data_IF_589820299711
#
_entry.id   IF_589820299711
#
_cell.length_a   1.000
_cell.length_b   1.000
_cell.length_c   1.000
_cell.angle_alpha   90.00
_cell.angle_beta   90.00
_cell.angle_gamma   90.00
#
_symmetry.space_group_name_H-M   'P 1'
#
loop_
_entity.id
_entity.type
_entity.pdbx_description
1 polymer ?
#
# COMPACT_ATOMS: atom_id res chain seq x y z
N UNK A 1 -29.80 17.74 5.97
CA UNK A 1 -28.76 18.19 4.72
C UNK A 1 -27.71 16.37 4.87
N UNK A 2 -27.64 15.66 3.71
CA UNK A 2 -26.72 14.87 3.90
C UNK A 2 -25.34 15.56 3.87
N UNK A 3 -24.20 15.19 4.50
CA UNK A 3 -23.00 15.82 4.57
C UNK A 3 -22.67 14.72 3.61
N UNK A 4 -22.31 15.59 2.28
CA UNK A 4 -21.74 14.94 1.34
C UNK A 4 -19.96 15.22 1.46
N UNK A 5 -19.42 14.03 2.72
CA UNK A 5 -18.31 14.49 2.67
C UNK A 5 -17.17 13.67 0.91
N UNK A 6 -16.79 14.77 0.76
CA UNK A 6 -16.00 14.81 -0.57
C UNK A 6 -14.99 13.57 -0.50
N UNK A 7 -15.63 12.15 -1.25
CA UNK A 7 -14.36 11.67 -1.75
C UNK A 7 -12.95 12.05 -2.08
N UNK A 8 -12.28 12.04 -1.46
CA UNK A 8 -10.64 12.16 -2.14
C UNK A 8 -9.77 11.06 -2.43
N UNK A 9 -9.56 11.45 -3.83
CA UNK A 9 -8.71 10.87 -5.05
C UNK A 9 -7.35 11.24 -5.04
N UNK A 10 -6.28 10.85 -4.85
CA UNK A 10 -5.07 11.27 -4.78
C UNK A 10 -4.33 10.35 -5.00
N UNK A 11 -3.46 10.43 -6.27
CA UNK A 11 -2.24 9.66 -6.88
C UNK A 11 -1.33 10.45 -5.70
N UNK A 12 -0.14 10.10 -4.91
CA UNK A 12 0.65 10.75 -4.39
C UNK A 12 2.09 10.34 -4.87
N UNK A 13 2.64 9.13 -5.60
CA UNK A 13 3.48 8.14 -6.13
C UNK A 13 3.53 7.62 -7.40
N UNK A 14 4.22 8.04 -8.36
CA UNK A 14 4.36 6.46 -9.34
C UNK A 14 5.65 6.40 -9.58
N UNK A 15 5.90 4.90 -10.23
CA UNK A 15 7.30 4.43 -10.51
C UNK A 15 7.60 3.67 -11.79
N UNK A 16 7.88 3.56 -12.83
CA UNK A 16 8.50 2.82 -13.90
C UNK A 16 9.02 1.62 -13.52
N UNK A 17 8.30 0.44 -13.59
CA UNK A 17 9.07 -0.95 -13.79
C UNK A 17 10.33 -1.21 -15.00
N UNK A 18 11.32 -1.66 -14.74
CA UNK A 18 12.37 -1.79 -16.51
C UNK A 18 11.47 -3.08 -16.79
N UNK A 19 11.31 -3.14 -17.85
CA UNK A 19 10.68 -4.12 -18.64
C UNK A 19 11.76 -5.91 -18.99
N UNK A 20 10.50 -6.58 -18.64
CA UNK A 20 11.25 -7.76 -18.71
C UNK A 20 11.80 -8.74 -17.69
N UNK A 21 11.77 -7.58 -16.53
CA UNK A 21 12.02 -8.11 -14.88
C UNK A 21 10.77 -9.09 -14.32
N UNK A 22 10.01 -8.40 -14.52
CA UNK A 22 8.82 -9.20 -14.01
C UNK A 22 8.45 -10.25 -14.13
N UNK A 23 7.60 -11.38 -13.27
CA UNK A 23 7.57 -12.90 -13.73
C UNK A 23 6.09 -12.89 -14.63
N UNK A 24 6.13 -13.87 -15.63
CA UNK A 24 5.30 -13.68 -16.73
C UNK A 24 3.50 -14.21 -15.85
N UNK A 25 3.91 -15.01 -14.41
CA UNK A 25 2.88 -15.15 -13.83
C UNK A 25 3.06 -15.53 -12.51
N UNK A 26 2.44 -14.12 -12.15
CA UNK A 26 2.86 -13.97 -11.06
C UNK A 26 1.87 -15.13 -9.91
N UNK A 27 2.49 -15.28 -8.40
CA UNK A 27 2.14 -15.86 -7.36
C UNK A 27 0.78 -15.88 -6.86
N UNK A 28 -0.12 -16.56 -6.92
CA UNK A 28 -1.56 -15.67 -5.88
C UNK A 28 -1.53 -16.78 -5.07
N UNK A 29 -1.38 -16.09 -3.55
CA UNK A 29 -1.27 -16.41 -2.25
C UNK A 29 -2.79 -16.76 -2.03
N UNK A 30 -2.68 -17.94 -1.95
CA UNK A 30 -4.35 -18.54 -1.00
C UNK A 30 -4.24 -19.00 0.38
N UNK A 31 -4.38 -18.16 1.16
CA UNK A 31 -4.80 -18.43 2.28
C UNK A 31 -5.35 -19.41 3.11
N UNK A 32 -4.68 -20.64 3.34
CA UNK A 32 -5.71 -21.48 4.60
C UNK A 32 -6.02 -21.23 5.49
N UNK A 33 -7.17 -21.56 6.58
CA UNK A 33 -7.83 -20.94 7.50
C UNK A 33 -7.22 -20.33 8.51
N UNK A 34 -5.87 -21.80 8.79
CA UNK A 34 -4.85 -21.96 10.11
C UNK A 34 -4.15 -20.73 9.94
N UNK A 35 -3.73 -20.25 8.42
CA UNK A 35 -2.78 -19.23 8.77
C UNK A 35 -3.50 -17.77 8.81
N UNK A 36 -4.85 -17.95 7.87
CA UNK A 36 -5.73 -16.51 8.04
C UNK A 36 -6.39 -16.42 9.87
N UNK A 37 -6.04 -17.64 11.01
CA UNK A 37 -6.45 -17.43 12.52
C UNK A 37 -5.30 -16.64 13.14
N UNK A 38 -4.23 -17.11 12.70
CA UNK A 38 -3.26 -17.02 12.79
C UNK A 38 -2.62 -15.58 12.76
N UNK A 39 -2.97 -14.83 11.34
CA UNK A 39 -2.86 -13.44 11.05
C UNK A 39 -3.96 -12.86 11.96
N UNK A 40 -4.79 -13.02 11.62
CA UNK A 40 -6.41 -12.38 12.39
C UNK A 40 -5.68 -12.17 14.29
N UNK A 41 -5.34 -13.53 14.48
CA UNK A 41 -4.92 -12.90 16.16
C UNK A 41 -3.31 -12.27 16.62
N UNK A 42 -2.31 -12.09 15.42
CA UNK A 42 -1.83 -11.91 15.71
C UNK A 42 -1.93 -9.60 15.23
N UNK A 43 -2.74 -9.40 14.36
CA UNK A 43 -3.16 -8.35 14.34
C UNK A 43 -4.48 -8.02 15.45
N UNK A 44 -4.71 -8.43 16.23
CA UNK A 44 -5.43 -8.42 17.75
C UNK A 44 -4.72 -7.94 18.79
N UNK A 45 -3.90 -8.71 18.72
CA UNK A 45 -2.78 -8.28 19.67
C UNK A 45 -2.07 -7.23 18.84
N UNK A 46 -1.34 -7.28 18.24
CA UNK A 46 -0.71 -5.95 17.74
C UNK A 46 -1.79 -4.48 18.09
N UNK A 47 -3.09 -4.48 17.44
CA UNK A 47 -4.04 -3.62 17.60
C UNK A 47 -4.01 -2.86 19.26
N UNK A 48 -4.43 -4.61 20.26
CA UNK A 48 -4.56 -4.11 21.78
C UNK A 48 -3.30 -3.41 22.47
N UNK A 49 -1.82 -3.87 21.58
CA UNK A 49 -0.76 -3.04 22.33
C UNK A 49 -0.93 -1.42 21.76
N UNK A 50 -1.28 -1.49 20.81
CA UNK A 50 -1.24 -0.08 20.25
C UNK A 50 -1.95 1.11 21.12
N UNK A 51 -3.36 0.47 21.76
CA UNK A 51 -4.66 0.88 22.21
C UNK A 51 -3.67 1.15 23.71
N UNK A 52 -2.99 0.55 24.30
CA UNK A 52 -2.81 0.20 25.44
C UNK A 52 -1.44 1.56 25.65
N UNK A 53 -0.65 1.89 24.79
CA UNK A 53 0.34 2.93 24.24
C UNK A 53 -0.46 4.10 24.48
N UNK A 54 -1.35 4.20 24.83
CA UNK A 54 -2.59 5.92 24.15
C UNK A 54 -3.41 6.60 25.56
N UNK A 55 -3.17 5.70 26.44
CA UNK A 55 -3.60 5.77 27.98
C UNK A 55 -2.64 6.66 28.95
N UNK A 56 -2.10 7.91 28.36
CA UNK A 56 -1.97 9.17 29.62
C UNK A 56 -2.26 10.36 28.85
N UNK A 57 -3.67 11.00 28.78
CA UNK A 57 -4.05 12.50 29.11
C UNK A 57 -5.44 12.25 28.63
N UNK A 58 -6.23 12.41 29.53
CA UNK A 58 -7.72 13.62 29.77
C UNK A 58 -8.83 12.73 29.96
N UNK A 59 -8.91 12.90 31.46
CA UNK A 59 -10.87 13.13 32.31
C UNK A 59 -10.87 14.08 32.01
N UNK A 60 -12.20 14.04 31.18
CA UNK A 60 -13.93 14.76 31.59
C UNK A 60 -14.86 14.62 30.41
N UNK A 61 -15.93 14.39 31.39
CA UNK A 61 -17.17 15.16 30.70
C UNK A 61 -18.14 14.25 29.82
N UNK A 62 -19.26 13.41 30.81
CA UNK A 62 -20.78 13.05 30.39
C UNK A 62 -21.41 13.53 29.51
N UNK A 63 -22.01 12.35 28.36
CA UNK A 63 -23.42 12.41 28.91
C UNK A 63 -24.12 11.04 28.54
N UNK A 64 -25.83 11.02 28.98
CA UNK A 64 -26.12 9.89 29.48
C UNK A 64 -26.92 9.47 28.58
N UNK A 65 -27.70 8.57 27.65
CA UNK A 65 -28.86 7.70 27.33
C UNK A 65 -29.54 6.23 27.77
N UNK A 66 -30.34 6.07 28.69
CA UNK A 66 -30.90 5.46 29.39
C UNK A 66 -30.94 3.68 28.85
N UNK A 67 -30.76 2.86 29.42
CA UNK A 67 -31.03 1.10 29.50
C UNK A 67 -32.24 0.96 28.62
N UNK A 68 -32.05 0.30 27.32
CA UNK A 68 -33.17 -0.17 26.86
C UNK A 68 -33.41 -2.09 27.56
N UNK A 69 -34.45 -2.36 28.00
CA UNK A 69 -34.49 -3.35 28.80
C UNK A 69 -34.07 -4.65 27.83
N UNK A 70 -33.37 -5.64 27.50
CA UNK A 70 -32.84 -6.42 26.58
C UNK A 70 -33.91 -7.38 26.40
N UNK A 71 -34.40 -7.75 25.04
CA UNK A 71 -35.45 -8.99 24.47
C UNK A 71 -34.74 -10.45 24.69
N UNK A 72 -36.09 -11.03 25.63
CA UNK A 72 -36.07 -12.41 25.94
C UNK A 72 -35.74 -13.53 25.08
N UNK A 73 -34.88 -13.44 24.06
CA UNK A 73 -33.95 -14.41 23.38
C UNK A 73 -32.85 -13.45 22.44
N UNK A 74 -31.75 -13.61 23.18
CA UNK A 74 -30.22 -12.73 22.37
C UNK A 74 -30.54 -13.00 20.44
N UNK A 75 -31.62 -14.19 20.04
CA UNK A 75 -30.66 -14.85 19.05
C UNK A 75 -31.68 -14.36 17.73
N UNK A 76 -32.96 -13.45 18.46
CA UNK A 76 -34.29 -13.46 17.75
C UNK A 76 -34.43 -11.53 17.26
N UNK A 77 -33.59 -11.24 17.17
CA UNK A 77 -33.61 -9.92 17.24
C UNK A 77 -33.88 -9.47 15.57
N UNK A 78 -33.57 -9.79 14.86
CA UNK A 78 -33.93 -10.25 13.12
C UNK A 78 -35.04 -10.50 12.62
N UNK A 79 -35.94 -11.41 13.79
CA UNK A 79 -36.94 -12.32 13.38
C UNK A 79 -36.63 -12.81 11.77
N UNK A 80 -35.66 -13.94 11.60
CA UNK A 80 -35.54 -14.44 10.36
C UNK A 80 -36.26 -15.50 10.06
N UNK A 81 -37.43 -15.91 10.16
CA UNK A 81 -38.14 -16.86 10.78
C UNK A 81 -39.02 -16.53 9.62
N UNK A 82 -39.81 -15.22 9.41
CA UNK A 82 -40.73 -15.09 8.75
C UNK A 82 -40.57 -14.10 7.53
N UNK A 83 -39.07 -13.85 7.37
CA UNK A 83 -38.78 -13.08 5.83
C UNK A 83 -39.50 -13.63 4.77
N UNK A 84 -39.99 -14.76 4.60
CA UNK A 84 -40.71 -15.65 3.32
C UNK A 84 -41.98 -15.12 3.79
N UNK A 85 -42.48 -14.87 4.70
CA UNK A 85 -44.35 -14.24 4.88
C UNK A 85 -44.68 -13.10 4.73
N UNK A 86 -43.72 -12.48 3.17
CA UNK A 86 -44.27 -11.40 2.88
C UNK A 86 -45.33 -11.46 1.28
N UNK A 87 -46.86 -10.98 2.08
CA UNK A 87 -47.68 -11.67 0.94
C UNK A 87 -47.91 -11.33 -0.34
N UNK A 88 -48.37 -11.48 -1.73
CA UNK A 88 -48.55 -11.13 -2.74
C UNK A 88 -49.38 -10.18 -3.12
N UNK A 89 -49.44 -8.97 -3.06
CA UNK A 89 -50.09 -7.93 -3.48
C UNK A 89 -50.02 -7.22 -4.96
N UNK A 90 -50.37 -7.08 -5.38
CA UNK A 90 -50.07 -6.30 -7.17
C UNK A 90 -50.19 -4.92 -7.22
N UNK A 91 -49.22 -4.23 -7.35
CA UNK A 91 -49.00 -2.18 -7.21
C UNK A 91 -48.20 -2.69 -8.61
N UNK A 92 -49.15 -2.16 -9.90
CA UNK A 92 -48.59 -1.66 -11.59
C UNK A 92 -47.90 -0.69 -11.47
N UNK A 93 -46.60 -0.43 -11.85
CA UNK A 93 -46.23 0.80 -12.78
C UNK A 93 -45.41 -0.06 -13.73
N UNK A 94 -45.96 0.41 -14.33
CA UNK A 94 -45.68 0.72 -16.47
C UNK A 94 -44.49 -0.11 -16.60
N UNK A 95 -44.14 -0.78 -17.59
CA UNK A 95 -43.01 -1.31 -18.29
C UNK A 95 -42.10 -0.41 -19.54
N UNK A 96 -41.23 -0.20 -19.95
CA UNK A 96 -40.54 -0.04 -21.50
C UNK A 96 -38.95 -1.18 -21.46
N UNK A 97 -39.75 -2.35 -21.31
CA UNK A 97 -37.94 -2.98 -21.38
C UNK A 97 -38.01 -2.87 -23.26
N UNK A 98 -37.09 -2.74 -23.76
CA UNK A 98 -37.15 -2.52 -25.35
C UNK A 98 -35.34 -2.28 -25.69
N UNK A 99 -34.28 -3.41 -24.85
CA UNK A 99 -32.70 -3.73 -26.23
C UNK A 99 -32.86 -4.75 -25.86
N UNK A 100 -32.99 -5.56 -26.87
CA UNK A 100 -32.18 -6.92 -26.74
C UNK A 100 -30.88 -6.73 -26.82
N UNK A 101 -30.46 -7.11 -25.52
CA UNK A 101 -29.25 -7.54 -24.84
C UNK A 101 -29.65 -9.17 -25.44
N UNK A 102 -29.31 -10.02 -26.78
CA UNK A 102 -28.84 -11.26 -26.75
C UNK A 102 -27.20 -11.42 -25.73
N UNK A 103 -27.49 -12.05 -24.59
CA UNK A 103 -26.10 -12.87 -24.04
C UNK A 103 -26.36 -13.77 -24.93
N UNK A 104 -25.23 -13.70 -25.90
CA UNK A 104 -24.45 -14.70 -26.32
C UNK A 104 -23.20 -15.04 -25.10
N UNK A 105 -23.54 -16.66 -25.11
CA UNK A 105 -22.52 -17.07 -24.14
C UNK A 105 -21.54 -17.54 -25.04
N UNK A 106 -20.50 -16.28 -24.42
CA UNK A 106 -19.12 -16.32 -25.25
C UNK A 106 -18.15 -17.53 -24.86
N UNK A 107 -18.59 -18.55 -25.20
CA UNK A 107 -17.76 -19.91 -25.13
C UNK A 107 -16.49 -19.62 -26.59
N UNK A 108 -15.06 -18.76 -25.91
CA UNK A 108 -14.22 -18.50 -26.28
C UNK A 108 -13.65 -18.55 -25.15
N UNK A 109 -11.97 -18.79 -24.62
CA UNK A 109 -11.21 -18.68 -23.89
C UNK A 109 -11.65 -17.28 -23.32
N UNK A 110 -11.71 -17.36 -21.91
CA UNK A 110 -11.80 -16.41 -21.02
C UNK A 110 -10.84 -15.01 -21.58
N UNK A 111 -11.04 -14.17 -21.71
CA UNK A 111 -10.23 -13.10 -22.45
C UNK A 111 -9.20 -12.57 -21.43
N UNK A 112 -9.66 -12.84 -20.01
CA UNK A 112 -9.26 -12.09 -19.06
C UNK A 112 -8.14 -13.16 -18.41
N UNK A 113 -7.87 -14.00 -19.18
CA UNK A 113 -6.84 -15.41 -18.63
C UNK A 113 -5.51 -14.86 -19.32
N UNK A 114 -5.52 -13.90 -20.68
CA UNK A 114 -4.92 -13.64 -21.60
C UNK A 114 -4.14 -12.35 -20.78
N UNK A 115 -4.88 -11.66 -20.06
CA UNK A 115 -4.54 -10.44 -19.15
C UNK A 115 -3.89 -10.33 -18.03
N UNK A 116 -3.85 -11.46 -17.01
CA UNK A 116 -3.25 -12.05 -15.98
C UNK A 116 -1.70 -12.57 -16.29
N UNK A 117 -0.87 -12.47 -17.72
CA UNK A 117 0.11 -13.16 -18.39
C UNK A 117 1.05 -11.76 -18.67
N UNK A 118 1.60 -11.41 -18.14
CA UNK A 118 2.51 -10.19 -18.21
C UNK A 118 3.68 -10.57 -19.42
N UNK A 119 3.65 -9.88 -20.41
CA UNK A 119 4.52 -10.09 -21.93
C UNK A 119 6.17 -9.36 -21.42
N UNK A 120 7.21 -9.88 -21.88
CA UNK A 120 8.20 -9.09 -21.49
C UNK A 120 8.51 -7.85 -22.18
N UNK A 121 7.60 -7.60 -23.17
CA UNK A 121 7.53 -6.05 -23.81
C UNK A 121 7.16 -5.29 -22.87
N UNK A 122 6.02 -5.80 -22.02
CA UNK A 122 5.09 -4.87 -21.54
C UNK A 122 5.89 -3.91 -20.84
N UNK A 123 5.29 -2.43 -20.49
CA UNK A 123 5.80 -1.52 -19.74
C UNK A 123 4.62 -1.76 -18.18
N UNK A 124 5.67 -1.83 -17.03
CA UNK A 124 4.90 -1.49 -15.55
C UNK A 124 5.28 -0.31 -15.55
N UNK A 125 3.90 0.67 -15.09
CA UNK A 125 4.27 1.37 -14.26
C UNK A 125 3.32 1.46 -12.95
N UNK A 126 3.58 1.53 -11.50
CA UNK A 126 3.43 2.07 -10.32
C UNK A 126 2.76 2.32 -9.63
N UNK A 127 1.92 2.52 -9.50
CA UNK A 127 0.62 4.14 -9.06
C UNK A 127 0.53 3.84 -7.46
N UNK A 128 0.71 4.89 -6.45
CA UNK A 128 0.12 4.64 -5.31
C UNK A 128 -0.76 5.96 -4.99
N UNK A 129 -1.45 5.57 -4.62
CA UNK A 129 -2.76 6.38 -4.09
C UNK A 129 -3.80 6.15 -3.47
N UNK A 130 -4.45 7.10 -3.20
CA UNK A 130 -5.26 7.21 -2.04
C UNK A 130 -6.98 7.17 -2.47
N UNK A 131 -7.47 6.21 -2.32
CA UNK A 131 -9.16 6.54 -2.67
C UNK A 131 -9.96 6.55 -1.40
N UNK A 132 -10.61 7.61 -1.05
CA UNK A 132 -11.49 7.68 0.14
C UNK A 132 -10.55 7.44 1.21
N UNK A 133 -10.71 6.23 2.01
CA UNK A 133 -10.30 5.62 2.87
C UNK A 133 -9.13 4.84 2.83
N UNK A 134 -9.07 4.25 1.59
CA UNK A 134 -8.53 2.93 0.82
C UNK A 134 -7.15 3.55 0.39
N UNK A 135 -5.53 3.23 0.81
CA UNK A 135 -4.73 3.12 -0.02
C UNK A 135 -4.12 2.20 -0.42
N UNK A 136 -3.56 2.17 -1.90
CA UNK A 136 -3.46 1.58 -2.77
C UNK A 136 -2.91 1.53 -3.27
N UNK A 137 -1.31 0.28 -3.67
CA UNK A 137 -0.87 0.35 -5.05
C UNK A 137 -1.12 -0.31 -5.95
N UNK A 138 -1.37 0.22 -6.95
CA UNK A 138 -1.74 -0.76 -8.58
C UNK A 138 -0.45 -0.74 -9.28
N UNK A 139 -0.82 -1.86 -10.27
CA UNK A 139 0.63 -2.18 -10.99
C UNK A 139 -0.22 -2.21 -12.15
N UNK A 140 0.35 -1.09 -12.89
CA UNK A 140 -0.43 -0.88 -14.30
C UNK A 140 0.29 -1.49 -15.92
N UNK A 141 -0.18 -2.29 -16.52
CA UNK A 141 0.47 -2.54 -17.89
C UNK A 141 -0.05 -1.76 -18.55
N UNK A 142 0.80 -1.14 -19.21
CA UNK A 142 0.67 -0.51 -20.81
C UNK A 142 1.78 -1.53 -21.65
N UNK A 143 0.71 -2.16 -22.96
CA UNK A 143 1.01 -3.02 -24.23
C UNK A 143 1.19 -1.95 -24.88
N UNK A 144 2.57 -1.55 -25.76
CA UNK A 144 1.96 -0.83 -26.66
C UNK A 144 1.52 -1.39 -28.20
N UNK A 145 1.86 -2.42 -28.56
CA UNK A 145 1.55 -3.49 -30.01
C UNK A 145 -0.08 -3.41 -29.75
N UNK A 146 -1.07 -3.72 -29.12
CA UNK A 146 -1.98 -3.54 -28.26
C UNK A 146 -2.97 -2.09 -28.57
N UNK A 147 -2.11 -1.47 -27.68
CA UNK A 147 -2.26 -0.01 -27.36
C UNK A 147 -3.57 0.15 -26.38
N UNK A 148 -2.98 -1.26 -25.43
CA UNK A 148 -3.91 -1.51 -23.99
C UNK A 148 -3.03 -0.84 -22.47
N UNK A 149 -3.75 -0.19 -21.78
CA UNK A 149 -3.57 0.41 -20.44
C UNK A 149 -4.54 -0.44 -19.55
N UNK A 150 -4.04 -0.95 -18.50
CA UNK A 150 -5.06 -1.52 -17.49
C UNK A 150 -4.27 -2.07 -16.31
N UNK A 151 -5.18 -2.28 -15.07
CA UNK A 151 -4.39 -2.25 -14.03
C UNK A 151 -4.49 -4.41 -13.69
N UNK A 152 -3.13 -4.36 -14.00
CA UNK A 152 -3.09 -6.15 -13.94
C UNK A 152 -3.01 -6.59 -12.37
N UNK A 153 -2.84 -5.95 -11.52
CA UNK A 153 -3.19 -6.33 -9.93
C UNK A 153 -3.27 -5.14 -8.86
N UNK A 154 -3.25 -5.00 -7.55
CA UNK A 154 -3.47 -3.82 -6.84
C UNK A 154 -3.07 -4.82 -5.25
N UNK A 155 -2.21 -3.94 -4.38
CA UNK A 155 -1.96 -4.27 -2.86
C UNK A 155 -2.45 -3.42 -2.02
N UNK A 156 -3.45 -3.43 -1.23
CA UNK A 156 -3.80 -2.69 -0.43
C UNK A 156 -2.96 -2.66 1.03
N UNK A 157 -2.55 -0.93 0.64
CA UNK A 157 -1.94 -0.72 2.03
C UNK A 157 -2.06 -0.20 3.43
N UNK A 158 -1.61 -0.62 4.44
CA UNK A 158 -2.68 0.05 5.58
C UNK A 158 -2.05 1.56 6.23
N UNK A 159 -1.26 2.47 5.21
CA UNK A 159 -1.05 3.50 5.15
C UNK A 159 -0.71 4.40 4.09
N UNK A 160 -1.10 5.60 4.19
CA UNK A 160 -0.46 6.25 3.04
C UNK A 160 0.50 6.36 2.19
N UNK A 161 0.88 6.05 0.68
CA UNK A 161 1.97 6.05 0.01
C UNK A 161 2.58 6.94 -0.25
N UNK A 162 3.42 7.68 -0.28
CA UNK A 162 4.18 8.91 -0.18
C UNK A 162 5.54 8.67 -1.54
N UNK A 163 6.36 7.97 -1.45
CA UNK A 163 7.21 7.59 -2.44
C UNK A 163 7.36 6.17 -2.61
N UNK A 164 7.69 5.48 -4.14
CA UNK A 164 7.89 4.38 -4.54
C UNK A 164 9.16 4.35 -5.56
N UNK A 165 9.97 3.43 -4.96
CA UNK A 165 11.56 3.13 -5.43
C UNK A 165 11.52 1.16 -5.74
N UNK A 166 11.88 1.07 -7.41
CA UNK A 166 11.53 -0.11 -7.69
C UNK A 166 13.16 -0.72 -7.25
N UNK A 167 13.74 -1.51 -6.81
CA UNK A 167 14.18 -2.63 -6.62
C UNK A 167 14.66 -3.78 -7.67
N UNK A 168 15.50 -3.81 -8.06
CA UNK A 168 16.17 -5.01 -9.24
C UNK A 168 16.54 -6.39 -9.01
N UNK A 169 16.97 -6.13 -7.67
CA UNK A 169 17.68 -6.88 -6.69
C UNK A 169 17.09 -8.07 -5.52
N UNK A 170 17.07 -9.17 -4.84
CA UNK A 170 16.24 -9.54 -3.90
C UNK A 170 18.13 -10.11 -3.34
N UNK A 171 18.38 -9.77 -2.34
CA UNK A 171 19.32 -10.17 -1.25
C UNK A 171 19.40 -11.34 -1.30
N UNK A 172 18.18 -12.35 -0.95
CA UNK A 172 17.88 -13.76 -0.58
C UNK A 172 18.21 -14.75 -2.02
N UNK A 173 17.68 -14.22 -2.92
CA UNK A 173 17.97 -14.74 -4.70
C UNK A 173 19.10 -14.57 -5.35
N UNK A 174 20.07 -15.32 -5.92
CA UNK A 174 21.19 -14.48 -6.99
C UNK A 174 20.24 -14.48 -8.17
N UNK A 175 18.99 -14.73 -8.56
CA UNK A 175 18.38 -14.12 -9.78
C UNK A 175 18.07 -12.32 -9.28
N UNK A 176 17.37 -12.19 -10.39
CA UNK A 176 17.03 -10.36 -10.64
C UNK A 176 15.49 -10.80 -9.91
N UNK A 177 15.20 -10.10 -8.81
CA UNK A 177 13.57 -9.59 -8.17
C UNK A 177 13.11 -8.44 -8.97
N UNK A 178 12.03 -8.62 -8.29
CA UNK A 178 10.85 -7.44 -8.75
C UNK A 178 10.51 -6.80 -7.63
N UNK A 179 11.15 -6.11 -6.77
CA UNK A 179 10.79 -5.68 -5.71
C UNK A 179 10.35 -3.97 -6.05
N UNK A 180 9.87 -3.68 -4.86
CA UNK A 180 9.34 -2.24 -4.64
C UNK A 180 9.43 -1.58 -3.03
N UNK A 181 9.81 -0.79 -2.98
CA UNK A 181 10.20 -0.09 -1.42
C UNK A 181 9.22 0.77 -1.40
N UNK A 182 8.70 0.95 -0.57
CA UNK A 182 7.78 1.87 -0.02
C UNK A 182 7.74 2.58 1.11
N UNK A 183 7.81 3.90 0.58
CA UNK A 183 7.79 5.06 2.33
C UNK A 183 6.73 5.49 2.11
N UNK A 184 5.67 5.65 3.27
CA UNK A 184 4.37 6.15 3.90
C UNK A 184 4.54 7.08 4.68
N UNK A 185 3.35 7.19 5.92
CA UNK A 185 3.16 7.87 6.96
C UNK A 185 3.13 6.54 8.04
N UNK A 186 3.74 5.51 7.57
CA UNK A 186 4.32 4.71 8.38
C UNK A 186 6.21 5.10 8.48
N UNK A 187 6.31 5.10 10.02
CA UNK A 187 7.98 5.49 10.29
C UNK A 187 8.56 4.25 9.11
N UNK A 188 7.91 3.28 8.85
CA UNK A 188 8.99 1.69 8.23
C UNK A 188 8.99 1.67 7.14
N UNK A 189 10.04 2.04 6.40
CA UNK A 189 10.04 1.28 4.36
C UNK A 189 10.06 0.16 4.54
N UNK A 190 9.11 -0.16 3.48
CA UNK A 190 8.39 -1.92 3.76
C UNK A 190 8.60 -1.99 2.00
N UNK A 191 9.56 -3.28 2.05
CA UNK A 191 9.72 -3.87 0.92
C UNK A 191 8.80 -5.13 0.07
N UNK A 192 8.12 -4.63 -0.75
CA UNK A 192 7.04 -5.18 -1.56
C UNK A 192 7.31 -6.14 -3.04
N UNK A 193 7.06 -7.33 -2.92
CA UNK A 193 7.44 -8.28 -3.95
C UNK A 193 6.13 -7.99 -5.33
N UNK A 194 5.90 -7.48 -6.15
CA UNK A 194 5.37 -7.04 -7.51
C UNK A 194 5.20 -8.53 -8.25
N UNK A 195 5.80 -9.55 -7.84
CA UNK A 195 5.41 -10.86 -8.68
C UNK A 195 4.58 -11.71 -7.92
N UNK A 196 4.28 -11.38 -6.73
CA UNK A 196 2.82 -11.38 -5.81
C UNK A 196 2.01 -10.75 -5.64
N UNK A 197 0.63 -11.47 -6.09
CA UNK A 197 -0.68 -11.19 -5.98
C UNK A 197 -1.30 -11.53 -4.49
N UNK A 198 -1.98 -10.51 -3.87
CA UNK A 198 -2.91 -11.14 -2.89
C UNK A 198 -1.93 -10.69 -1.71
N UNK A 199 -0.70 -10.22 -1.39
CA UNK A 199 0.24 -10.21 -0.69
C UNK A 199 -0.41 -9.38 0.76
N UNK A 200 -0.22 -9.81 2.03
CA UNK A 200 -1.03 -8.53 2.90
C UNK A 200 0.01 -8.07 3.50
N UNK A 201 1.06 -9.10 3.45
CA UNK A 201 2.65 -8.66 4.65
C UNK A 201 3.77 -8.73 3.35
N UNK A 202 4.18 -7.03 4.09
CA UNK A 202 5.34 -6.76 3.19
C UNK A 202 6.43 -7.82 3.49
N UNK A 203 7.49 -8.05 2.03
CA UNK A 203 8.83 -9.46 1.91
C UNK A 203 9.47 -9.00 3.09
N UNK A 204 9.83 -7.09 3.32
CA UNK A 204 10.90 -7.37 4.32
C UNK A 204 10.61 -5.45 4.71
N UNK A 205 10.90 -5.46 5.85
CA UNK A 205 11.33 -3.79 6.28
C UNK A 205 12.61 -3.48 5.98
N UNK A 206 12.84 -2.51 5.42
CA UNK A 206 14.00 -1.92 5.00
C UNK A 206 15.09 -0.81 6.23
N UNK A 207 14.07 -0.16 6.24
CA UNK A 207 14.51 1.43 7.62
C UNK A 207 13.42 1.70 8.26
N UNK A 208 13.61 2.18 9.49
CA UNK A 208 12.62 2.96 10.01
C UNK A 208 12.69 4.32 10.66
N UNK A 209 12.66 5.66 10.05
CA UNK A 209 12.73 6.83 11.02
C UNK A 209 11.87 7.14 12.01
N UNK A 210 12.99 7.41 13.08
CA UNK A 210 11.55 7.62 14.63
C UNK A 210 11.86 9.43 14.13
N UNK A 211 10.88 9.70 15.53
CA UNK A 211 10.70 10.92 15.32
C UNK A 211 11.86 11.68 16.34
N UNK A 212 12.70 10.68 17.04
CA UNK A 212 13.76 10.97 18.01
C UNK A 212 14.94 11.21 17.20
N UNK A 213 15.03 11.59 15.96
CA UNK A 213 16.14 11.50 15.07
C UNK A 213 16.93 10.21 14.43
N UNK A 214 16.38 9.13 14.93
CA UNK A 214 17.36 8.21 15.10
C UNK A 214 16.76 7.09 13.52
N UNK A 215 17.37 6.67 12.73
CA UNK A 215 17.17 5.53 11.57
C UNK A 215 18.14 4.28 11.61
N UNK A 216 16.52 3.38 11.70
CA UNK A 216 16.98 2.29 12.24
C UNK A 216 17.28 1.02 11.04
N UNK A 217 18.15 0.32 11.03
CA UNK A 217 18.15 -0.67 9.55
C UNK A 217 17.71 -1.68 10.07
N UNK A 218 16.90 -2.40 9.27
CA UNK A 218 16.72 -3.74 9.03
C UNK A 218 17.82 -5.04 8.46
N UNK A 219 17.98 -5.75 9.38
CA UNK A 219 18.91 -7.07 8.23
C UNK A 219 17.58 -7.43 7.63
N UNK A 220 17.76 -7.47 6.34
CA UNK A 220 16.13 -8.22 5.32
C UNK A 220 16.45 -9.97 5.13
N UNK A 221 17.68 -10.43 5.84
CA UNK A 221 17.96 -11.64 5.84
C UNK A 221 17.33 -12.45 7.31
N UNK A 222 17.02 -11.39 8.23
CA UNK A 222 16.92 -12.11 9.54
C UNK A 222 15.80 -11.42 10.19
N UNK A 223 15.55 -10.56 9.50
CA UNK A 223 13.94 -9.90 9.98
C UNK A 223 14.12 -8.76 11.45
N UNK A 224 15.65 -8.66 11.74
CA UNK A 224 15.78 -8.25 12.96
C UNK A 224 16.09 -6.55 12.45
N UNK A 225 15.71 -5.55 13.39
CA UNK A 225 16.85 -4.60 13.25
C UNK A 225 18.31 -4.60 13.85
N UNK A 226 19.13 -4.33 13.02
CA UNK A 226 20.22 -4.87 12.45
C UNK A 226 22.10 -3.97 13.34
N UNK A 227 21.21 -2.63 12.99
CA UNK A 227 22.19 -1.23 13.02
C UNK A 227 23.18 -1.50 11.90
N UNK A 228 23.29 0.34 11.72
CA UNK A 228 24.47 0.95 10.54
C UNK A 228 25.04 -0.04 9.30
N UNK A 229 24.46 0.26 8.61
CA UNK A 229 25.39 0.18 7.32
C UNK A 229 27.02 1.02 7.56
N UNK A 230 27.99 0.20 6.89
CA UNK A 230 29.06 0.26 7.22
C UNK A 230 29.94 1.11 5.41
N UNK A 231 28.96 1.11 5.00
CA UNK A 231 29.28 1.50 3.27
C UNK A 231 28.58 2.62 2.31
N UNK A 232 28.04 3.77 2.98
CA UNK A 232 26.96 4.37 2.62
C UNK A 232 27.26 6.12 2.61
N UNK A 233 27.47 6.27 1.65
CA UNK A 233 28.08 8.07 1.33
C UNK A 233 26.56 9.18 1.10
N UNK A 234 25.80 9.78 1.54
CA UNK A 234 25.08 10.11 0.53
C UNK A 234 24.86 11.52 0.60
N UNK A 235 24.06 11.91 0.43
CA UNK A 235 23.26 13.27 0.50
C UNK A 235 21.82 13.46 1.36
N UNK A 236 21.89 14.49 2.47
CA UNK A 236 20.51 14.64 3.04
C UNK A 236 20.38 15.92 3.31
N UNK A 237 19.35 16.54 3.46
CA UNK A 237 18.88 18.08 3.61
C UNK A 237 18.23 18.10 4.91
N UNK A 238 18.12 18.95 5.29
CA UNK A 238 16.83 19.54 6.29
C UNK A 238 15.60 20.41 6.29
N UNK A 239 15.10 20.76 7.15
CA UNK A 239 14.08 21.51 7.32
C UNK A 239 14.85 23.28 7.53
N UNK A 240 16.01 23.16 7.62
CA UNK A 240 16.60 24.41 7.85
C UNK A 240 17.61 25.00 6.57
N UNK A 241 17.25 24.07 5.35
CA UNK A 241 17.63 24.68 4.52
C UNK A 241 19.36 24.45 4.04
N UNK A 242 19.64 23.32 4.72
CA UNK A 242 21.01 23.17 4.74
C UNK A 242 21.11 21.69 3.80
N UNK A 243 22.18 21.12 3.45
CA UNK A 243 22.68 19.86 2.70
C UNK A 243 23.93 19.59 3.29
N UNK A 244 23.60 18.05 4.11
CA UNK A 244 25.03 17.72 4.91
C UNK A 244 25.09 16.59 3.80
N UNK A 245 26.28 16.30 3.02
CA UNK A 245 26.96 14.64 2.93
C UNK A 245 27.58 14.21 3.70
N UNK A 246 26.99 12.72 3.86
CA UNK A 246 27.05 11.61 5.61
C UNK A 246 27.64 10.75 4.57
N UNK A 247 29.05 10.05 5.40
CA UNK A 247 29.26 8.92 5.51
C UNK A 247 29.12 8.40 6.47
N UNK A 248 28.04 7.20 6.91
CA UNK A 248 27.61 6.04 7.81
C UNK A 248 28.51 5.72 8.87
N UNK A 249 29.75 5.56 8.21
CA UNK A 249 31.03 5.10 8.71
C UNK A 249 31.62 6.09 9.75
N UNK A 250 31.24 7.16 9.34
CA UNK A 250 31.34 9.01 10.33
C UNK A 250 30.39 8.80 11.32
N UNK A 251 30.35 9.41 12.19
CA UNK A 251 30.00 10.15 13.05
C UNK A 251 29.41 11.48 12.90
N UNK A 252 29.97 12.26 12.34
CA UNK A 252 29.82 14.08 11.53
C UNK A 252 29.63 13.82 10.26
N UNK A 253 29.31 14.72 9.82
CA UNK A 253 29.03 14.77 8.50
C UNK A 253 30.09 15.38 7.58
N UNK A 254 30.54 14.70 6.48
CA UNK A 254 31.87 15.25 5.48
C UNK A 254 31.72 16.48 5.09
N UNK A 255 30.67 17.19 5.17
CA UNK A 255 30.69 18.58 5.02
C UNK A 255 29.46 18.68 4.95
N UNK A 256 29.23 19.92 5.14
CA UNK A 256 27.59 20.88 5.14
C UNK A 256 27.33 21.94 4.91
N UNK A 257 26.24 22.14 3.49
CA UNK A 257 26.20 23.37 3.09
C UNK A 257 24.81 24.05 3.51
N UNK A 258 24.77 25.28 3.53
CA UNK A 258 23.14 26.34 3.71
C UNK A 258 23.31 26.14 2.19
N UNK A 259 22.27 25.77 1.96
CA UNK A 259 21.60 25.62 -0.03
C UNK A 259 20.92 26.83 0.15
N UNK A 260 19.94 27.07 1.18
CA UNK A 260 18.55 27.59 0.71
C UNK A 260 18.71 28.12 2.19
N UNK A 261 17.56 29.47 1.98
CA UNK A 261 17.17 30.56 3.41
C UNK A 261 15.81 29.85 4.21
N UNK A 262 15.32 28.72 3.69
CA UNK A 262 14.23 27.69 3.69
C UNK A 262 14.45 26.52 3.65
N UNK A 263 13.22 25.77 4.35
CA UNK A 263 13.47 24.21 3.97
C UNK A 263 14.15 23.31 2.63
N UNK A 264 14.27 22.52 2.45
CA UNK A 264 14.71 21.65 1.66
C UNK A 264 13.61 20.56 1.20
N UNK A 265 12.86 20.52 0.15
CA UNK A 265 11.29 20.17 -0.04
C UNK A 265 11.91 18.94 -0.59
N UNK A 266 13.07 18.67 -1.96
CA UNK A 266 13.43 17.82 -2.16
C UNK A 266 15.17 17.66 -2.92
N UNK A 267 15.61 16.81 -3.01
CA UNK A 267 17.08 16.70 -3.21
C UNK A 267 17.33 15.52 -4.45
N UNK A 268 17.74 15.98 -5.34
CA UNK A 268 18.18 14.90 -6.92
C UNK A 268 19.50 14.97 -6.78
N UNK A 269 20.04 13.71 -7.48
CA UNK A 269 21.55 13.53 -8.08
C UNK A 269 21.29 13.38 -9.47
N UNK A 270 22.12 14.31 -10.13
CA UNK A 270 22.18 13.57 -11.84
C UNK A 270 23.46 12.65 -11.57
N UNK A 271 22.67 11.35 -12.39
CA UNK A 271 23.00 10.52 -12.97
C UNK A 271 24.19 10.95 -13.87
N UNK A 272 24.25 11.66 -14.76
CA UNK A 272 24.54 11.82 -16.13
C UNK A 272 25.67 12.85 -16.18
N UNK A 273 25.61 13.82 -15.07
CA UNK A 273 27.13 15.17 -14.20
C UNK A 273 27.26 14.80 -12.84
N UNK A 274 28.49 13.75 -12.93
CA UNK A 274 28.96 13.92 -11.87
C UNK A 274 29.40 15.22 -10.67
N UNK A 275 28.50 15.21 -9.36
CA UNK A 275 28.94 16.18 -8.65
C UNK A 275 27.79 17.24 -9.11
N UNK A 276 26.65 17.36 -9.98
CA UNK A 276 25.44 18.41 -10.06
C UNK A 276 24.29 17.12 -9.38
N UNK A 277 24.01 18.59 -8.61
CA UNK A 277 22.88 17.96 -7.46
C UNK A 277 21.75 19.16 -7.42
N UNK A 278 20.04 19.32 -7.41
CA UNK A 278 19.45 19.99 -7.42
C UNK A 278 18.54 19.56 -5.83
N UNK A 279 18.34 20.83 -5.26
CA UNK A 279 17.34 20.80 -4.41
C UNK A 279 16.84 22.36 -3.97
#
# INVERSE_FOLDING_TARGET
>A
MEETTPTVSLISCMHFVRRGVAKAVPEKIELTEKELEKIIKQTADDLRIAEAGEDESDEEGESSSAPREPPADPNDEFNFEKYDEEDNNKGKSTCSFNSAIQMYPTEGPDSDEEDDIIKPNDNLLLVGHVESDASVLEVYIYNKEEDSFYVHHDIILPWFPLCIEWLSHDPSDPNPGNLCALGGMDPVIQVWDLDIENCLEPAFKLASGSADNTVLLWDLDQGTPHTKIDCFQDKMSNNQGKVAYVDCRNDEPLWTIDAHEKEVTGLILSDRVPGLMVT
#
